data_IF_661764989980
#
_entry.id   IF_661764989980
#
_cell.length_a   1.000
_cell.length_b   1.000
_cell.length_c   1.000
_cell.angle_alpha   90.00
_cell.angle_beta   90.00
_cell.angle_gamma   90.00
#
_symmetry.space_group_name_H-M   'P 1'
#
loop_
_entity.id
_entity.type
_entity.pdbx_description
1 polymer ?
#
# COMPACT_ATOMS: atom_id res chain seq x y z
N UNK A 1 25.47 3.82 -1.51
CA UNK A 1 25.05 4.28 0.22
C UNK A 1 23.71 2.96 0.23
N UNK A 2 24.25 2.09 1.50
CA UNK A 2 23.28 1.30 1.95
C UNK A 2 22.12 1.90 2.38
N UNK A 3 20.85 1.71 2.04
CA UNK A 3 19.74 2.33 2.43
C UNK A 3 19.04 0.98 3.66
N UNK A 4 19.36 1.97 5.38
CA UNK A 4 19.30 0.88 6.32
C UNK A 4 17.74 0.90 6.54
N UNK A 5 17.16 0.08 7.18
CA UNK A 5 16.18 -0.17 7.68
C UNK A 5 15.86 0.70 8.79
N UNK A 6 14.73 1.60 8.57
CA UNK A 6 14.45 2.69 9.62
C UNK A 6 13.13 2.23 10.56
N UNK A 7 13.59 1.52 11.23
CA UNK A 7 12.75 0.99 12.37
C UNK A 7 12.03 1.88 13.36
N UNK A 8 12.56 3.20 13.56
CA UNK A 8 11.52 4.10 14.22
C UNK A 8 10.51 5.17 13.31
N UNK A 9 10.75 4.74 11.89
CA UNK A 9 9.75 5.39 11.45
C UNK A 9 8.84 4.60 10.65
N UNK A 10 8.89 3.31 10.87
CA UNK A 10 7.99 1.60 10.66
C UNK A 10 6.84 2.16 11.82
N UNK A 11 7.74 1.96 13.32
CA UNK A 11 7.20 2.28 14.36
C UNK A 11 6.28 3.09 14.36
N UNK A 12 6.92 4.59 14.43
CA UNK A 12 5.72 5.92 14.71
C UNK A 12 4.78 5.59 12.82
N UNK A 13 4.77 4.68 12.11
CA UNK A 13 3.87 4.90 11.18
C UNK A 13 2.65 3.61 11.37
N UNK A 14 3.04 2.55 12.30
CA UNK A 14 2.24 1.67 12.94
C UNK A 14 1.45 2.44 13.98
N UNK A 15 2.37 3.09 14.65
CA UNK A 15 1.11 3.89 15.84
C UNK A 15 -0.04 4.39 15.27
N UNK A 16 0.46 5.45 14.63
CA UNK A 16 -0.43 6.72 13.97
C UNK A 16 -1.65 5.57 13.42
N UNK A 17 -1.58 4.53 12.64
CA UNK A 17 -2.84 3.97 12.88
C UNK A 17 -3.51 2.67 13.48
N UNK A 18 -3.15 2.77 14.45
CA UNK A 18 -3.17 2.21 16.11
C UNK A 18 -2.78 0.77 15.59
N UNK A 19 -2.00 0.31 14.59
CA UNK A 19 -1.62 -1.27 14.60
C UNK A 19 -0.42 -1.84 15.14
N UNK A 20 -0.45 -2.38 15.51
CA UNK A 20 1.25 -3.06 16.65
C UNK A 20 1.75 -3.85 15.30
N UNK A 21 3.55 -4.03 15.67
CA UNK A 21 4.66 -5.11 15.06
C UNK A 21 3.56 -6.64 14.57
N UNK A 22 3.13 -7.03 15.68
CA UNK A 22 2.04 -8.25 15.40
C UNK A 22 1.23 -8.35 14.36
N UNK A 23 0.74 -7.37 14.24
CA UNK A 23 -0.42 -7.05 13.56
C UNK A 23 0.08 -7.02 11.96
N UNK A 24 1.08 -6.41 11.99
CA UNK A 24 1.88 -6.13 10.55
C UNK A 24 2.63 -8.16 10.53
N UNK A 25 3.27 -8.65 11.22
CA UNK A 25 3.94 -9.81 10.99
C UNK A 25 2.70 -10.59 10.34
N UNK A 26 1.53 -10.58 11.34
CA UNK A 26 0.36 -11.23 10.65
C UNK A 26 0.14 -10.89 9.04
N UNK A 27 -0.11 -9.52 8.96
CA UNK A 27 -0.49 -9.05 7.16
C UNK A 27 0.69 -9.78 5.96
N UNK A 28 1.79 -10.01 6.65
CA UNK A 28 3.22 -10.23 5.99
C UNK A 28 2.91 -11.55 6.33
N UNK A 29 2.05 -12.62 6.87
CA UNK A 29 2.02 -13.68 7.22
C UNK A 29 3.45 -14.27 7.63
N UNK A 30 4.26 -13.59 7.96
CA UNK A 30 5.58 -13.88 9.00
C UNK A 30 5.06 -14.36 10.38
N UNK A 31 5.98 -14.62 11.29
CA UNK A 31 6.09 -14.78 12.27
C UNK A 31 6.63 -13.72 13.14
N UNK A 32 6.46 -13.35 14.40
CA UNK A 32 7.12 -12.61 15.62
C UNK A 32 8.75 -12.21 15.45
N UNK A 33 9.48 -13.52 15.26
CA UNK A 33 10.79 -13.42 15.11
C UNK A 33 11.32 -13.36 13.76
N UNK A 34 10.57 -13.49 12.53
CA UNK A 34 10.80 -13.28 11.23
C UNK A 34 10.96 -11.39 11.05
N UNK A 35 9.84 -10.90 11.75
CA UNK A 35 9.33 -9.80 11.88
C UNK A 35 10.81 -9.08 12.61
N UNK A 36 11.38 -9.64 13.50
CA UNK A 36 12.27 -8.94 14.29
C UNK A 36 13.38 -9.16 13.75
N UNK A 37 13.81 -10.15 12.48
CA UNK A 37 14.91 -10.04 12.29
C UNK A 37 14.84 -8.75 10.71
N UNK A 38 13.84 -8.88 10.33
CA UNK A 38 13.27 -7.42 9.52
C UNK A 38 13.97 -6.31 10.52
N UNK A 39 13.44 -6.21 11.36
CA UNK A 39 13.60 -4.99 12.02
C UNK A 39 15.31 -4.75 12.60
N UNK A 40 16.09 -5.74 12.62
CA UNK A 40 17.29 -5.76 12.47
C UNK A 40 18.21 -5.59 11.25
N UNK A 41 17.38 -5.28 10.38
CA UNK A 41 18.18 -5.22 9.29
C UNK A 41 18.94 -6.53 8.48
N UNK A 42 18.39 -8.16 9.15
CA UNK A 42 18.70 -9.49 9.06
C UNK A 42 17.99 -9.68 7.88
N UNK A 43 16.91 -9.27 7.49
CA UNK A 43 15.55 -9.90 6.26
C UNK A 43 15.23 -9.15 5.85
N UNK A 44 15.61 -9.20 4.21
CA UNK A 44 15.35 -8.19 2.86
C UNK A 44 13.34 -8.33 3.28
N UNK A 45 12.70 -7.11 2.28
CA UNK A 45 11.26 -7.29 1.97
C UNK A 45 11.16 -7.21 0.61
N UNK A 46 10.44 -8.56 -0.02
CA UNK A 46 10.34 -8.51 -1.21
C UNK A 46 8.75 -7.18 -1.60
N UNK A 47 8.95 -7.40 -2.65
CA UNK A 47 7.90 -6.06 -3.47
C UNK A 47 6.49 -6.44 -3.22
N UNK A 48 6.29 -7.59 -2.93
CA UNK A 48 4.69 -7.79 -2.18
C UNK A 48 4.75 -7.21 -0.79
N UNK A 49 5.83 -7.56 0.07
CA UNK A 49 5.63 -7.00 1.57
C UNK A 49 5.86 -5.23 1.53
N UNK A 50 6.43 -4.67 0.58
CA UNK A 50 6.54 -3.32 0.08
C UNK A 50 5.21 -2.98 0.23
N UNK A 51 4.14 -3.38 -0.85
CA UNK A 51 2.96 -3.18 -1.08
C UNK A 51 1.93 -3.21 0.51
N UNK A 52 2.06 -4.42 0.42
CA UNK A 52 1.31 -4.47 1.51
C UNK A 52 1.67 -3.72 2.72
N UNK A 53 2.76 -3.49 3.03
CA UNK A 53 2.95 -2.20 4.51
C UNK A 53 2.67 -0.79 3.82
N UNK A 54 2.58 -0.60 2.68
CA UNK A 54 1.81 0.87 2.27
C UNK A 54 0.47 0.88 2.17
N UNK A 55 -0.10 -0.21 1.85
CA UNK A 55 -1.83 -0.24 2.27
C UNK A 55 -2.46 -0.38 3.37
N UNK A 56 -1.33 -0.79 4.17
CA UNK A 56 -1.66 -0.73 5.91
C UNK A 56 -1.17 0.45 6.57
N UNK A 57 -0.48 1.17 6.13
CA UNK A 57 0.14 2.42 7.05
C UNK A 57 -0.23 3.66 5.67
N UNK A 58 -0.95 3.39 5.06
CA UNK A 58 -1.43 4.60 3.76
C UNK A 58 -0.22 5.28 3.27
N UNK A 59 0.92 4.95 3.33
CA UNK A 59 2.05 5.42 2.29
C UNK A 59 2.06 4.93 1.22
N UNK A 60 3.27 5.56 0.35
CA UNK A 60 3.36 5.49 -1.25
C UNK A 60 4.36 4.14 -1.11
N UNK A 61 4.45 3.11 -1.96
CA UNK A 61 5.62 2.38 -2.04
C UNK A 61 6.45 2.50 -2.30
N UNK A 62 7.04 3.57 -3.01
CA UNK A 62 8.46 4.57 -2.81
C UNK A 62 8.62 4.98 -1.47
N UNK A 63 8.03 5.53 -0.85
CA UNK A 63 8.33 5.77 0.32
C UNK A 63 8.70 4.55 1.60
N UNK A 64 8.13 3.78 1.43
CA UNK A 64 7.95 2.39 2.14
C UNK A 64 9.18 2.08 1.66
N UNK A 65 9.70 2.01 0.63
CA UNK A 65 10.94 1.48 0.48
C UNK A 65 12.46 1.65 0.52
N UNK A 66 11.94 3.15 0.63
CA UNK A 66 13.43 4.49 0.62
C UNK A 66 13.18 4.04 2.31
N UNK A 67 12.53 3.69 3.21
CA UNK A 67 12.74 3.56 4.50
C UNK A 67 12.81 2.55 5.19
N UNK A 68 12.74 0.91 3.78
CA UNK A 68 12.64 -0.25 4.66
C UNK A 68 14.23 -0.57 3.57
N UNK A 69 15.00 0.18 3.39
CA UNK A 69 16.37 -0.29 3.33
C UNK A 69 16.91 -0.71 1.71
N UNK A 70 15.56 -0.60 1.29
CA UNK A 70 15.41 -1.61 -0.52
C UNK A 70 15.35 -0.96 -1.83
N UNK A 71 16.14 -1.00 -2.12
CA UNK A 71 17.01 -0.60 -3.47
C UNK A 71 16.57 -1.08 -5.14
N UNK A 72 15.36 -2.04 -4.86
CA UNK A 72 14.68 -2.79 -5.65
C UNK A 72 13.61 -1.58 -6.59
N UNK A 73 13.50 -1.72 -7.47
CA UNK A 73 12.31 -0.85 -8.43
C UNK A 73 11.14 -0.69 -7.97
N UNK A 74 10.66 0.02 -7.45
CA UNK A 74 9.47 0.28 -6.71
C UNK A 74 8.18 -0.16 -7.65
N UNK A 75 7.20 -1.43 -6.34
CA UNK A 75 6.39 -1.55 -7.33
C UNK A 75 5.62 -0.53 -7.95
N UNK A 76 5.41 -1.02 -9.00
CA UNK A 76 4.24 0.00 -9.73
C UNK A 76 3.30 -0.43 -10.09
N UNK A 77 2.39 0.18 -9.19
CA UNK A 77 0.88 -0.18 -9.13
C UNK A 77 0.14 -1.49 -10.01
N UNK A 78 -0.44 -2.15 -10.56
CA UNK A 78 -0.91 -2.86 -11.04
C UNK A 78 -1.56 -2.14 -12.19
N UNK A 79 -1.33 -1.73 -13.29
CA UNK A 79 -1.34 -0.77 -14.91
C UNK A 79 -3.02 -0.60 -14.95
N UNK A 80 -3.65 -1.18 -14.14
CA UNK A 80 -5.36 -0.70 -14.29
C UNK A 80 -5.81 0.44 -13.73
N UNK A 81 -4.76 1.37 -12.89
CA UNK A 81 -5.61 2.18 -12.51
C UNK A 81 -5.95 2.69 -13.84
N UNK A 82 -5.52 3.70 -14.18
CA UNK A 82 -6.05 3.96 -16.31
C UNK A 82 -7.01 2.91 -16.34
N UNK A 83 -7.08 1.82 -16.42
CA UNK A 83 -8.56 0.91 -16.90
C UNK A 83 -9.42 1.50 -15.85
N UNK A 84 -9.68 1.37 -14.50
CA UNK A 84 -10.79 1.14 -13.69
C UNK A 84 -10.65 3.12 -13.78
N UNK A 85 -10.00 3.62 -14.33
CA UNK A 85 -10.72 5.10 -13.95
C UNK A 85 -11.82 5.51 -15.22
N UNK A 86 -11.54 4.81 -16.15
CA UNK A 86 -12.36 4.88 -17.52
C UNK A 86 -13.66 4.04 -17.89
N UNK A 87 -13.41 3.04 -16.46
CA UNK A 87 -14.63 2.41 -16.38
C UNK A 87 -15.17 2.99 -15.51
N UNK A 88 -14.97 3.53 -14.26
CA UNK A 88 -15.89 4.60 -13.46
C UNK A 88 -16.41 5.53 -14.17
N UNK A 89 -15.82 6.54 -14.83
CA UNK A 89 -16.59 7.47 -15.73
C UNK A 89 -17.26 7.00 -17.13
N UNK A 90 -16.79 5.91 -17.53
CA UNK A 90 -18.38 5.36 -19.06
C UNK A 90 -19.61 4.86 -17.62
N UNK A 91 -19.32 4.71 -16.48
CA UNK A 91 -20.48 4.11 -15.77
C UNK A 91 -21.39 5.02 -15.48
N UNK A 92 -20.21 6.88 -14.80
CA UNK A 92 -20.94 7.80 -14.22
C UNK A 92 -21.84 8.64 -15.39
N UNK A 93 -20.99 8.46 -16.64
CA UNK A 93 -21.80 8.99 -17.64
C UNK A 93 -22.99 8.33 -18.65
N UNK A 94 -22.98 7.10 -18.02
CA UNK A 94 -24.30 6.08 -17.87
C UNK A 94 -25.56 6.49 -16.96
N UNK A 95 -25.06 6.62 -16.02
CA UNK A 95 -25.96 7.16 -15.00
C UNK A 95 -26.55 7.91 -14.89
N UNK A 96 -25.70 9.51 -15.20
CA UNK A 96 -26.16 10.82 -15.71
C UNK A 96 -27.11 10.71 -16.89
N UNK A 97 -26.96 10.03 -17.80
CA UNK A 97 -28.13 9.89 -18.95
C UNK A 97 -29.52 9.65 -18.40
N UNK A 98 -29.08 8.08 -17.73
CA UNK A 98 -30.21 7.88 -17.10
C UNK A 98 -31.41 8.71 -16.39
N UNK A 99 -30.62 9.62 -15.32
CA UNK A 99 -31.10 10.49 -14.24
C UNK A 99 -31.90 11.80 -15.51
N UNK A 100 -30.80 11.97 -16.45
CA UNK A 100 -31.19 13.05 -17.19
C UNK A 100 -33.12 12.72 -18.45
N UNK A 101 -32.79 11.51 -18.27
CA UNK A 101 -34.40 10.34 -18.97
C UNK A 101 -35.09 10.72 -17.89
N UNK A 102 -35.13 10.34 -16.79
CA UNK A 102 -35.99 9.96 -15.69
C UNK A 102 -36.40 11.66 -15.64
N UNK A 103 -35.64 12.20 -15.10
CA UNK A 103 -35.77 13.78 -15.39
C UNK A 103 -36.70 14.57 -16.30
N UNK A 104 -36.67 13.98 -17.54
CA UNK A 104 -37.61 14.84 -18.78
C UNK A 104 -38.77 13.58 -18.67
N UNK A 105 -39.14 13.06 -18.23
CA UNK A 105 -40.67 12.21 -18.12
C UNK A 105 -41.36 12.36 -17.26
N UNK A 106 -40.76 13.61 -16.20
CA UNK A 106 -41.47 14.06 -14.74
C UNK A 106 -42.01 15.49 -15.52
#
# INVERSE_FOLDING_TARGET
MALFFDAEWFDARLAAVGLSRAALAAALGLTTDDLALLWKDQRELSEQDVRVIAGLIGAGAEVVAAHAGVSTPVPKPPSDIEARLAGLESELEAVKAQLATMMKQR
#
